data_IF_230820382707
#
_entry.id   IF_230820382707
#
_cell.length_a   1.000
_cell.length_b   1.000
_cell.length_c   1.000
_cell.angle_alpha   90.00
_cell.angle_beta   90.00
_cell.angle_gamma   90.00
#
_symmetry.space_group_name_H-M   'P 1'
#
loop_
_entity.id
_entity.type
_entity.pdbx_description
1 polymer ?
#
# COMPACT_ATOMS: atom_id res chain seq x y z
N UNK A 1 41.98 1.14 32.74
CA UNK A 1 42.05 0.03 32.47
C UNK A 1 41.17 0.31 30.59
N UNK A 2 41.81 0.26 29.87
CA UNK A 2 40.83 0.17 28.76
C UNK A 2 39.86 -1.20 28.53
N UNK A 3 38.57 -0.51 28.83
CA UNK A 3 38.05 -2.25 28.42
C UNK A 3 37.79 -2.17 27.07
N UNK A 4 38.39 -3.07 26.79
CA UNK A 4 38.26 -4.24 25.60
C UNK A 4 37.08 -4.52 25.38
N UNK A 5 36.18 -2.88 24.12
CA UNK A 5 35.08 -3.59 23.60
C UNK A 5 35.05 -4.76 22.68
N UNK A 6 34.40 -5.97 23.41
CA UNK A 6 34.02 -6.87 22.97
C UNK A 6 33.47 -6.86 21.48
N UNK A 7 33.71 -7.09 20.24
CA UNK A 7 33.16 -6.97 18.85
C UNK A 7 32.50 -7.99 18.34
N UNK A 8 32.96 -9.28 18.94
CA UNK A 8 32.46 -10.10 18.42
C UNK A 8 30.55 -10.93 18.69
N UNK A 9 30.13 -9.91 19.33
CA UNK A 9 28.53 -9.88 19.13
C UNK A 9 27.65 -9.11 18.26
N UNK A 10 28.81 -8.88 17.21
CA UNK A 10 27.81 -7.90 15.66
C UNK A 10 28.37 -8.53 14.77
N UNK A 11 28.49 -10.33 15.38
CA UNK A 11 28.55 -11.60 13.96
C UNK A 11 27.17 -11.69 13.40
N UNK A 12 26.41 -11.03 14.46
CA UNK A 12 24.88 -11.12 13.72
C UNK A 12 24.37 -10.63 13.12
N UNK A 13 25.35 -8.90 12.81
CA UNK A 13 24.84 -7.63 11.88
C UNK A 13 25.47 -8.66 10.45
N UNK A 14 26.30 -9.12 10.49
CA UNK A 14 27.19 -10.14 9.04
C UNK A 14 25.96 -11.15 9.17
N UNK A 15 25.13 -11.90 9.58
CA UNK A 15 24.58 -13.42 9.41
C UNK A 15 22.91 -12.40 9.04
N UNK A 16 22.56 -11.43 9.48
CA UNK A 16 21.29 -10.82 8.37
C UNK A 16 21.80 -9.97 7.46
N UNK A 17 23.39 -9.55 7.10
CA UNK A 17 23.66 -8.93 5.61
C UNK A 17 23.64 -10.30 4.52
N UNK A 18 24.77 -11.06 5.09
CA UNK A 18 24.64 -12.36 4.48
C UNK A 18 23.44 -13.22 4.10
N UNK A 19 21.92 -12.86 4.79
CA UNK A 19 20.69 -13.83 5.08
C UNK A 19 19.90 -12.71 4.04
N UNK A 20 19.96 -11.79 4.00
CA UNK A 20 19.29 -10.79 2.82
C UNK A 20 19.83 -10.55 1.46
N UNK A 21 21.32 -10.73 1.22
CA UNK A 21 21.87 -11.00 0.15
C UNK A 21 21.40 -12.13 -0.58
N UNK A 22 21.59 -13.10 -0.27
CA UNK A 22 20.54 -14.51 -0.03
C UNK A 22 19.15 -14.79 -0.39
N UNK A 23 18.10 -13.49 0.08
CA UNK A 23 16.97 -13.33 -0.38
C UNK A 23 16.41 -14.94 0.70
N UNK A 24 16.84 -14.98 1.82
CA UNK A 24 16.49 -15.91 2.91
C UNK A 24 15.46 -15.68 3.55
N UNK A 25 14.60 -16.03 4.16
CA UNK A 25 13.62 -15.63 4.92
C UNK A 25 13.82 -14.92 6.07
N UNK A 26 13.28 -13.44 5.81
CA UNK A 26 13.48 -12.82 6.96
C UNK A 26 13.84 -13.10 8.63
N UNK A 27 12.46 -14.07 9.19
CA UNK A 27 12.30 -14.77 10.18
C UNK A 27 13.26 -15.37 10.71
N UNK A 28 13.88 -16.33 9.30
CA UNK A 28 14.75 -16.92 9.77
C UNK A 28 16.14 -16.87 10.13
N UNK A 29 16.71 -15.57 9.36
CA UNK A 29 17.71 -14.93 9.14
C UNK A 29 17.78 -14.06 10.84
N UNK A 30 16.69 -13.26 11.39
CA UNK A 30 16.88 -12.14 11.99
C UNK A 30 16.88 -13.84 13.41
N UNK A 31 16.18 -15.03 13.32
CA UNK A 31 16.25 -15.71 14.34
C UNK A 31 17.79 -16.22 14.17
N UNK A 32 18.65 -16.86 13.20
CA UNK A 32 19.32 -16.79 13.32
C UNK A 32 20.74 -15.77 13.71
N UNK A 33 20.42 -14.66 13.33
CA UNK A 33 21.14 -13.00 13.90
C UNK A 33 21.16 -13.24 15.79
N UNK A 34 20.06 -13.78 15.80
CA UNK A 34 19.43 -13.48 17.32
C UNK A 34 20.64 -14.13 17.97
N UNK A 35 20.45 -15.53 17.63
CA UNK A 35 21.47 -16.73 18.20
C UNK A 35 22.79 -16.88 18.01
N UNK A 36 23.60 -16.34 16.94
CA UNK A 36 24.76 -16.10 16.73
C UNK A 36 25.40 -15.32 17.96
N UNK A 37 24.67 -13.54 18.01
CA UNK A 37 24.59 -12.75 18.41
C UNK A 37 24.87 -12.95 20.30
N UNK A 38 23.74 -13.88 20.41
CA UNK A 38 23.98 -14.14 21.77
C UNK A 38 24.75 -15.49 22.15
N UNK A 39 25.34 -16.30 21.28
CA UNK A 39 26.35 -17.12 21.56
C UNK A 39 27.80 -16.45 21.90
N UNK A 40 27.73 -15.53 20.35
CA UNK A 40 28.94 -14.57 20.49
C UNK A 40 29.12 -13.47 22.17
N UNK A 41 28.21 -13.39 22.49
CA UNK A 41 28.26 -12.46 23.26
C UNK A 41 28.41 -13.67 25.32
N UNK A 42 28.71 -15.04 24.74
CA UNK A 42 28.16 -15.56 25.98
C UNK A 42 27.99 -16.11 26.71
N UNK A 43 26.19 -15.38 26.04
CA UNK A 43 24.97 -16.15 26.59
C UNK A 43 25.16 -17.00 26.89
N UNK A 44 24.47 -17.94 27.94
CA UNK A 44 23.64 -19.38 28.53
C UNK A 44 22.54 -19.13 27.23
N UNK A 45 22.21 -20.27 27.03
CA UNK A 45 20.95 -20.36 26.01
C UNK A 45 20.04 -20.23 26.31
N UNK A 46 19.63 -20.47 27.98
CA UNK A 46 18.17 -19.96 28.30
C UNK A 46 18.17 -18.55 28.14
N UNK A 47 19.13 -17.88 28.60
CA UNK A 47 19.09 -16.15 28.68
C UNK A 47 18.97 -16.19 27.11
N UNK A 48 19.25 -17.12 26.10
CA UNK A 48 18.83 -16.21 24.55
C UNK A 48 17.34 -16.70 24.55
N UNK A 49 16.91 -17.29 24.84
CA UNK A 49 15.59 -18.05 24.86
C UNK A 49 14.61 -16.98 25.50
N UNK A 50 15.53 -16.71 27.09
CA UNK A 50 14.61 -15.74 27.93
C UNK A 50 14.10 -14.26 27.25
N UNK A 51 15.35 -14.03 26.55
CA UNK A 51 15.53 -12.42 25.78
C UNK A 51 14.50 -12.28 24.96
N UNK A 52 14.67 -13.58 24.10
CA UNK A 52 13.49 -13.28 22.67
C UNK A 52 11.97 -13.59 23.03
N UNK A 53 11.93 -14.32 24.24
CA UNK A 53 10.40 -14.40 24.37
C UNK A 53 10.33 -13.30 25.28
N UNK A 54 10.87 -12.61 26.05
CA UNK A 54 10.49 -11.32 26.67
C UNK A 54 10.11 -10.62 25.90
N UNK A 55 10.64 -9.78 24.64
CA UNK A 55 10.62 -9.52 23.11
C UNK A 55 9.13 -9.77 22.48
N UNK A 56 9.30 -10.89 22.47
CA UNK A 56 7.79 -11.39 21.93
C UNK A 56 6.61 -11.03 23.26
N UNK A 57 6.75 -11.36 24.21
CA UNK A 57 5.89 -10.49 25.16
C UNK A 57 5.41 -9.39 25.06
N UNK A 58 6.96 -8.32 25.26
CA UNK A 58 6.56 -6.60 24.92
C UNK A 58 5.53 -6.58 24.00
N UNK A 59 5.86 -7.13 22.56
CA UNK A 59 5.49 -6.73 21.41
C UNK A 59 3.49 -7.36 21.33
N UNK A 60 3.03 -8.12 22.67
CA UNK A 60 2.00 -8.78 22.42
C UNK A 60 0.71 -7.26 22.12
N UNK A 61 1.29 -6.63 22.66
CA UNK A 61 -0.32 -5.46 22.32
C UNK A 61 -0.13 -5.29 20.50
N UNK A 62 1.18 -5.26 20.07
CA UNK A 62 0.73 -5.13 18.27
C UNK A 62 -0.04 -6.65 17.64
N UNK A 63 0.82 -7.61 18.34
CA UNK A 63 -0.04 -8.59 17.62
C UNK A 63 -1.64 -8.52 17.85
N UNK A 64 -2.32 -8.31 18.93
CA UNK A 64 -3.59 -7.80 18.98
C UNK A 64 -3.98 -7.45 18.46
N UNK A 65 -3.30 -6.08 17.93
CA UNK A 65 -3.77 -4.61 17.06
C UNK A 65 -3.24 -5.29 15.39
N UNK A 66 -2.97 -6.35 15.33
CA UNK A 66 -2.62 -6.57 13.77
C UNK A 66 -4.02 -8.25 14.01
N UNK A 67 -3.84 -8.91 14.67
CA UNK A 67 -4.72 -10.06 14.38
C UNK A 67 -6.36 -9.61 14.45
N UNK A 68 -6.91 -9.23 15.24
CA UNK A 68 -8.16 -8.20 15.47
C UNK A 68 -8.68 -7.29 14.20
N UNK A 69 -8.23 -7.01 13.83
CA UNK A 69 -8.73 -6.20 12.27
C UNK A 69 -8.82 -7.39 11.03
N UNK A 70 -7.59 -8.11 11.59
CA UNK A 70 -7.74 -9.11 9.84
C UNK A 70 -8.78 -10.40 9.94
N UNK A 71 -9.23 -10.18 11.63
CA UNK A 71 -10.42 -11.15 11.56
C UNK A 71 -12.06 -10.54 11.20
N UNK A 72 -11.80 -9.04 10.96
CA UNK A 72 -13.01 -8.07 11.02
C UNK A 72 -12.80 -8.18 9.54
N UNK A 73 -12.13 -7.91 8.61
CA UNK A 73 -11.76 -7.79 7.59
C UNK A 73 -11.83 -9.03 6.93
N UNK A 74 -11.75 -10.21 7.41
CA UNK A 74 -11.84 -11.58 6.68
C UNK A 74 -13.60 -12.41 6.79
N UNK A 75 -13.92 -11.47 7.89
CA UNK A 75 -15.17 -11.66 8.01
C UNK A 75 -16.32 -10.94 7.00
N UNK A 76 -16.00 -9.53 7.26
CA UNK A 76 -16.70 -8.65 5.81
C UNK A 76 -16.17 -9.34 4.46
N UNK A 77 -15.55 -10.12 4.22
CA UNK A 77 -15.01 -10.53 3.05
C UNK A 77 -15.78 -11.67 2.69
N UNK A 78 -15.78 -12.11 3.71
CA UNK A 78 -16.75 -13.71 3.27
C UNK A 78 -18.19 -13.44 3.41
N UNK A 79 -18.66 -11.81 4.03
CA UNK A 79 -20.37 -11.76 3.46
C UNK A 79 -20.32 -10.92 2.30
N UNK A 80 -19.41 -11.10 1.44
CA UNK A 80 -18.89 -9.94 -0.03
C UNK A 80 -19.04 -8.85 -0.15
N UNK A 81 -18.32 -8.30 0.77
CA UNK A 81 -18.45 -6.91 1.27
C UNK A 81 -17.27 -6.07 -0.42
N UNK A 82 -16.42 -7.24 -0.78
CA UNK A 82 -16.51 -7.19 -2.47
C UNK A 82 -16.91 -6.94 -3.42
N UNK A 83 -17.86 -7.83 -3.45
CA UNK A 83 -18.64 -8.16 -4.74
C UNK A 83 -19.74 -7.07 -4.34
N UNK A 84 -20.11 -6.49 -3.22
CA UNK A 84 -21.24 -5.47 -2.91
C UNK A 84 -19.74 -4.16 -3.55
N UNK A 85 -18.80 -3.79 -3.31
CA UNK A 85 -17.83 -2.50 -4.06
C UNK A 85 -17.70 -2.21 -5.00
N UNK A 86 -17.62 -3.69 -5.78
CA UNK A 86 -17.46 -3.73 -7.16
C UNK A 86 -18.24 -3.55 -7.85
N UNK A 87 -20.10 -4.18 -7.41
CA UNK A 87 -21.21 -3.45 -8.08
C UNK A 87 -21.20 -2.26 -7.43
N UNK A 88 -21.11 -1.37 -6.37
CA UNK A 88 -21.24 -0.11 -6.64
C UNK A 88 -20.24 0.91 -7.48
N UNK A 89 -19.50 0.14 -8.05
CA UNK A 89 -18.10 0.97 -8.35
C UNK A 89 -18.94 0.69 -9.99
N UNK A 90 -19.42 -0.23 -10.47
CA UNK A 90 -19.91 -0.12 -11.53
C UNK A 90 -21.16 0.35 -11.91
N UNK A 91 -21.61 1.18 -11.21
CA UNK A 91 -22.42 1.82 -11.06
C UNK A 91 -22.61 3.50 -11.94
N UNK A 92 -21.19 3.92 -12.02
CA UNK A 92 -20.67 5.10 -12.66
C UNK A 92 -19.84 4.41 -13.86
N UNK A 93 -20.65 3.86 -14.41
CA UNK A 93 -20.32 3.37 -15.99
C UNK A 93 -20.16 5.00 -16.66
N UNK A 94 -21.06 5.53 -16.34
CA UNK A 94 -21.30 7.20 -17.58
C UNK A 94 -20.70 7.98 -17.36
N UNK A 95 -19.59 7.88 -16.50
CA UNK A 95 -18.29 8.86 -16.01
C UNK A 95 -17.59 9.06 -17.09
N UNK A 96 -16.76 10.34 -17.35
CA UNK A 96 -15.62 10.42 -17.96
C UNK A 96 -14.20 9.37 -17.64
N UNK A 97 -13.40 9.14 -18.08
CA UNK A 97 -12.45 8.09 -17.66
C UNK A 97 -11.79 8.79 -16.15
N UNK A 98 -11.30 10.13 -16.63
CA UNK A 98 -10.82 10.72 -14.77
C UNK A 98 -11.79 10.85 -13.92
N UNK A 99 -13.22 11.02 -14.02
CA UNK A 99 -13.97 10.89 -12.80
C UNK A 99 -14.36 9.85 -12.63
N UNK A 100 -14.32 8.89 -13.33
CA UNK A 100 -14.19 7.15 -12.95
C UNK A 100 -12.96 7.22 -12.13
N UNK A 101 -11.42 6.98 -12.65
CA UNK A 101 -10.78 7.52 -11.67
C UNK A 101 -10.52 7.94 -10.51
N UNK A 102 -10.98 9.35 -10.34
CA UNK A 102 -11.23 9.70 -9.48
C UNK A 102 -12.00 9.27 -7.95
N UNK A 103 -13.24 8.90 -8.50
CA UNK A 103 -14.04 7.93 -7.77
C UNK A 103 -13.44 6.80 -7.13
N UNK A 104 -13.00 6.25 -7.67
CA UNK A 104 -12.09 4.62 -7.67
C UNK A 104 -11.17 5.36 -7.23
N UNK A 105 -10.23 6.00 -7.08
CA UNK A 105 -8.82 6.89 -6.11
C UNK A 105 -9.83 6.88 -4.72
N UNK A 106 -10.54 7.54 -4.45
CA UNK A 106 -11.02 7.89 -3.59
C UNK A 106 -11.45 6.66 -2.81
N UNK A 107 -12.47 5.94 -3.33
CA UNK A 107 -12.54 4.44 -2.65
C UNK A 107 -11.71 3.57 -1.99
N UNK A 108 -10.72 3.39 -3.46
CA UNK A 108 -9.63 2.38 -3.05
C UNK A 108 -8.53 2.94 -1.92
N UNK A 109 -8.68 4.48 -1.65
CA UNK A 109 -8.06 4.85 -0.41
C UNK A 109 -8.45 4.87 0.78
N UNK A 110 -9.83 5.45 0.94
CA UNK A 110 -10.94 5.07 2.11
C UNK A 110 -10.46 4.20 2.65
N UNK A 111 -11.06 2.87 1.83
CA UNK A 111 -10.81 1.20 2.49
C UNK A 111 -9.47 0.70 2.48
N UNK A 112 -8.16 1.02 2.21
CA UNK A 112 -7.26 0.59 2.49
C UNK A 112 -6.96 1.62 3.93
N UNK A 113 -7.16 2.94 3.62
CA UNK A 113 -6.99 3.30 5.54
C UNK A 113 -8.06 3.29 6.29
N UNK A 114 -9.42 2.13 6.59
CA UNK A 114 -10.14 1.47 7.15
C UNK A 114 -9.14 -0.12 6.96
N UNK A 115 -7.89 -0.62 6.34
CA UNK A 115 -7.30 -1.63 6.82
C UNK A 115 -8.25 -2.81 5.33
N UNK A 116 -8.91 -2.33 4.64
CA UNK A 116 -9.66 -3.19 3.71
C UNK A 116 -8.72 -3.21 2.36
N UNK A 117 -7.86 -3.59 2.49
CA UNK A 117 -6.36 -3.28 1.26
C UNK A 117 -6.62 -4.76 0.10
N UNK A 118 -7.68 -5.83 0.81
CA UNK A 118 -7.77 -6.64 -0.16
C UNK A 118 -9.02 -6.34 -1.04
N UNK A 119 -9.89 -5.10 -1.19
CA UNK A 119 -10.68 -4.78 -2.10
C UNK A 119 -10.57 -4.40 -3.21
N UNK A 120 -9.20 -3.81 -3.17
CA UNK A 120 -8.60 -3.33 -4.35
C UNK A 120 -7.57 -4.15 -5.33
N UNK A 121 -6.62 -3.89 -6.06
CA UNK A 121 -5.66 -4.41 -6.47
C UNK A 121 -5.96 -4.70 -8.08
N UNK A 122 -4.81 -5.14 -8.52
CA UNK A 122 -4.64 -5.56 -10.14
C UNK A 122 -4.97 -6.91 -10.51
N UNK A 123 -5.66 -8.17 -10.01
CA UNK A 123 -5.92 -9.23 -10.26
C UNK A 123 -7.80 -9.16 -9.96
N UNK A 124 -8.14 -8.15 -8.93
CA UNK A 124 -9.69 -8.23 -8.26
C UNK A 124 -10.21 -7.02 -8.62
N UNK A 125 -9.98 -6.10 -8.89
CA UNK A 125 -10.54 -4.60 -9.40
C UNK A 125 -9.82 -3.91 -11.24
N UNK A 126 -8.65 -3.86 -11.08
CA UNK A 126 -8.39 -3.40 -12.15
C UNK A 126 -8.60 -4.12 -13.43
N UNK A 127 -8.26 -5.12 -13.28
CA UNK A 127 -8.06 -5.72 -14.57
C UNK A 127 -9.59 -6.41 -14.83
N UNK A 128 -10.28 -7.18 -14.16
CA UNK A 128 -11.87 -7.67 -14.41
C UNK A 128 -13.03 -6.17 -14.61
N UNK A 129 -12.80 -5.25 -13.96
CA UNK A 129 -13.64 -4.28 -13.71
C UNK A 129 -13.39 -2.85 -14.26
N UNK A 130 -12.37 -2.13 -13.78
CA UNK A 130 -11.82 -0.69 -13.61
C UNK A 130 -11.55 -0.70 -15.26
N UNK A 131 -10.58 -1.49 -15.59
CA UNK A 131 -9.70 -1.52 -17.06
C UNK A 131 -10.72 -1.65 -18.39
N UNK A 132 -11.81 -2.69 -18.10
CA UNK A 132 -12.89 -2.39 -18.92
C UNK A 132 -13.85 -1.30 -18.95
N UNK A 133 -14.14 -0.75 -17.43
CA UNK A 133 -15.03 0.56 -17.57
C UNK A 133 -14.65 1.60 -18.06
N UNK A 134 -12.91 1.99 -18.04
CA UNK A 134 -12.60 2.79 -18.92
C UNK A 134 -12.21 2.92 -20.07
N UNK A 135 -11.75 1.88 -20.47
CA UNK A 135 -12.07 1.26 -21.82
C UNK A 135 -13.22 1.78 -22.88
N UNK A 136 -14.51 1.32 -21.73
CA UNK A 136 -15.62 1.33 -22.24
C UNK A 136 -16.11 2.77 -22.28
N UNK A 137 -15.81 3.40 -21.51
CA UNK A 137 -16.02 5.04 -21.20
C UNK A 137 -15.17 5.92 -22.34
N UNK A 138 -13.89 5.64 -22.51
CA UNK A 138 -13.52 6.27 -23.57
C UNK A 138 -13.89 5.94 -24.74
N UNK A 139 -14.05 4.62 -25.18
CA UNK A 139 -14.17 4.44 -26.61
C UNK A 139 -15.92 4.64 -26.86
N UNK A 140 -16.71 4.64 -25.87
CA UNK A 140 -17.90 5.67 -26.01
C UNK A 140 -18.31 7.14 -26.35
N UNK A 141 -17.04 7.60 -26.41
CA UNK A 141 -17.28 9.23 -26.10
C UNK A 141 -16.39 9.53 -27.48
N UNK A 142 -15.00 9.10 -27.83
CA UNK A 142 -13.80 9.55 -28.70
C UNK A 142 -14.01 7.95 -29.98
N UNK A 143 -14.56 7.26 -29.99
CA UNK A 143 -14.79 6.20 -31.07
C UNK A 143 -13.42 4.97 -30.61
N UNK A 144 -13.24 4.29 -31.91
CA UNK A 144 -11.81 3.43 -31.26
C UNK A 144 -10.49 3.79 -31.37
N UNK A 145 -10.26 3.42 -30.05
CA UNK A 145 -8.57 4.07 -29.26
C UNK A 145 -7.40 3.37 -29.91
N UNK A 146 -7.33 4.74 -30.43
CA UNK A 146 -5.45 4.15 -30.52
C UNK A 146 -4.62 3.18 -29.71
N UNK A 147 -4.11 2.05 -30.14
CA UNK A 147 -3.47 1.13 -28.85
C UNK A 147 -2.77 2.09 -27.81
N UNK A 148 -1.96 2.84 -28.84
CA UNK A 148 -0.85 3.81 -27.41
C UNK A 148 -1.49 4.62 -26.51
N UNK A 149 -2.93 4.68 -26.76
CA UNK A 149 -4.00 5.98 -25.72
C UNK A 149 -5.01 4.56 -24.94
N UNK A 150 -5.06 3.47 -25.67
CA UNK A 150 -5.33 2.62 -24.78
C UNK A 150 -4.68 1.99 -23.65
N UNK A 151 -3.51 1.50 -23.99
CA UNK A 151 -2.38 1.49 -22.79
C UNK A 151 -1.97 2.19 -22.10
N UNK A 152 -2.19 3.78 -22.42
CA UNK A 152 -2.10 4.64 -21.46
C UNK A 152 -4.03 4.93 -20.55
N UNK A 153 -4.49 4.31 -20.87
CA UNK A 153 -5.77 4.10 -20.02
C UNK A 153 -5.50 3.36 -18.85
N UNK A 154 -4.85 1.86 -19.10
CA UNK A 154 -5.02 0.67 -18.20
C UNK A 154 -3.61 1.01 -17.43
N UNK A 155 -2.96 1.74 -17.98
CA UNK A 155 -1.54 2.15 -17.34
C UNK A 155 -1.96 3.23 -16.07
N UNK A 156 -3.04 4.51 -16.36
CA UNK A 156 -3.40 5.11 -15.01
C UNK A 156 -5.00 4.58 -14.21
N UNK A 157 -5.16 3.34 -15.26
CA UNK A 157 -6.07 2.34 -13.93
C UNK A 157 -5.34 1.93 -12.52
N UNK A 158 -3.80 1.26 -13.25
CA UNK A 158 -2.81 0.45 -12.78
C UNK A 158 -2.28 1.43 -11.19
N UNK A 159 -2.26 3.06 -12.16
CA UNK A 159 -1.21 3.32 -11.42
C UNK A 159 -2.28 4.04 -10.09
N UNK A 160 -3.59 4.38 -10.43
CA UNK A 160 -4.40 4.90 -9.67
C UNK A 160 -4.90 3.89 -8.78
N UNK A 161 -4.90 2.55 -8.78
CA UNK A 161 -5.24 1.28 -7.45
C UNK A 161 -3.53 1.95 -6.93
N UNK A 162 -2.32 1.49 -7.34
CA UNK A 162 -1.48 1.45 -6.61
C UNK A 162 -1.29 2.90 -5.34
N UNK A 163 -1.22 4.55 -5.66
CA UNK A 163 -1.11 5.18 -5.17
C UNK A 163 -2.29 5.45 -4.29
N UNK A 164 -3.76 4.47 -4.61
CA UNK A 164 -4.97 4.87 -3.65
C UNK A 164 -4.42 3.86 -2.37
N UNK A 165 -3.46 2.42 -2.82
CA UNK A 165 -2.95 1.73 -1.62
C UNK A 165 -2.67 2.09 -0.81
N UNK A 166 -1.17 2.72 -1.53
CA UNK A 166 -0.01 3.12 -0.78
C UNK A 166 -0.20 3.90 0.60
N UNK A 167 -0.70 5.15 -0.54
CA UNK A 167 -1.03 6.26 0.60
C UNK A 167 -2.19 6.02 1.60
N UNK A 168 -2.97 5.37 1.52
CA UNK A 168 -4.58 4.94 2.25
C UNK A 168 -4.28 3.84 3.49
N UNK A 169 -3.12 2.74 2.92
CA UNK A 169 -2.57 1.92 4.30
C UNK A 169 -1.32 2.86 4.99
N UNK A 170 -0.89 3.32 5.07
CA UNK A 170 -0.44 4.30 5.83
C UNK A 170 -1.00 4.83 6.52
N UNK A 171 -1.95 5.08 6.63
CA UNK A 171 -3.54 5.46 7.77
C UNK A 171 -4.07 4.46 8.72
N UNK A 172 -3.53 3.05 7.97
CA UNK A 172 -4.12 2.09 9.35
C UNK A 172 -3.04 1.27 10.15
N UNK A 173 -3.80 1.35 10.79
CA UNK A 173 -3.24 1.60 12.86
C UNK A 173 -2.15 -0.23 12.88
N UNK A 174 -3.07 -1.33 12.11
CA UNK A 174 -2.35 -2.42 11.68
C UNK A 174 -1.14 -2.56 10.54
N UNK A 175 -0.53 -1.47 9.94
CA UNK A 175 0.27 -1.80 9.07
C UNK A 175 1.41 -1.87 9.24
N UNK A 176 2.52 -2.30 9.23
CA UNK A 176 3.97 -2.90 9.69
C UNK A 176 4.36 -1.47 9.63
N UNK A 177 4.36 -0.91 8.79
CA UNK A 177 5.21 0.38 9.19
C UNK A 177 4.94 1.07 10.69
N UNK A 178 4.19 1.27 10.94
CA UNK A 178 3.09 2.08 12.26
C UNK A 178 3.98 0.72 13.22
N UNK A 179 3.62 -0.31 13.23
CA UNK A 179 4.01 -1.68 14.03
C UNK A 179 5.85 -1.37 14.57
N UNK A 180 6.51 -1.19 13.07
CA UNK A 180 7.81 -0.76 13.68
C UNK A 180 8.23 0.57 14.13
N UNK A 181 7.40 1.48 14.18
CA UNK A 181 7.62 2.97 14.69
C UNK A 181 7.31 2.68 15.90
N UNK A 182 6.56 2.44 16.41
CA UNK A 182 5.77 1.45 17.87
C UNK A 182 6.53 1.07 18.28
N UNK A 183 7.31 -0.10 17.81
CA UNK A 183 8.39 -0.70 18.94
C UNK A 183 9.87 -0.09 19.25
N UNK A 184 9.89 0.38 17.73
CA UNK A 184 11.57 1.54 17.86
C UNK A 184 11.43 2.52 19.03
N UNK A 185 9.93 3.45 19.31
CA UNK A 185 9.57 4.27 20.45
C UNK A 185 9.68 3.99 21.62
N UNK A 186 8.71 2.83 21.73
CA UNK A 186 8.78 2.01 22.85
C UNK A 186 9.78 1.60 23.75
N UNK A 187 10.51 1.11 22.66
CA UNK A 187 12.50 0.36 23.17
C UNK A 187 13.24 1.76 23.22
N UNK A 188 13.23 3.40 22.85
CA UNK A 188 13.71 4.34 23.26
C UNK A 188 12.88 4.60 24.45
N UNK A 189 11.58 4.38 25.31
CA UNK A 189 11.23 5.13 26.42
C UNK A 189 10.23 6.28 25.56
N UNK A 190 9.69 6.12 24.47
CA UNK A 190 8.41 7.24 24.37
C UNK A 190 7.22 6.56 23.72
N UNK A 191 6.56 6.26 24.73
CA UNK A 191 5.43 5.30 25.19
C UNK A 191 4.48 6.75 24.00
N UNK A 192 4.40 6.12 22.75
CA UNK A 192 3.21 6.76 21.41
C UNK A 192 2.73 5.16 20.90
N UNK A 193 1.06 5.74 21.20
CA UNK A 193 -0.03 4.84 20.81
C UNK A 193 -0.22 4.54 19.55
N UNK A 194 0.28 3.34 18.60
CA UNK A 194 -0.19 3.45 17.42
C UNK A 194 -0.80 4.15 16.56
N UNK A 195 -1.82 4.40 17.17
CA UNK A 195 -3.38 5.12 16.73
C UNK A 195 -2.57 6.90 16.37
N UNK A 196 -2.00 7.57 16.86
CA UNK A 196 -1.39 8.91 17.31
C UNK A 196 -0.52 8.62 16.06
N UNK A 197 0.28 7.79 16.10
CA UNK A 197 1.30 7.47 14.53
C UNK A 197 0.76 7.77 13.35
N UNK A 198 -0.63 6.62 13.11
CA UNK A 198 -1.36 6.20 12.14
C UNK A 198 -2.05 7.16 11.64
N UNK A 199 -2.80 8.64 12.55
CA UNK A 199 -3.17 10.00 12.22
C UNK A 199 -2.53 10.70 11.41
N UNK A 200 -1.27 11.07 11.89
CA UNK A 200 -0.23 11.85 11.23
C UNK A 200 0.20 11.09 9.74
N UNK A 201 -0.38 10.04 9.32
CA UNK A 201 -0.38 9.74 7.54
C UNK A 201 -1.32 10.39 6.70
N UNK A 202 -2.61 11.05 7.43
CA UNK A 202 -3.88 11.65 7.20
C UNK A 202 -3.29 12.99 5.91
N UNK A 203 -2.58 14.02 6.90
CA UNK A 203 -2.62 14.79 5.48
C UNK A 203 -1.34 14.31 4.50
N UNK A 204 -0.78 13.58 4.38
CA UNK A 204 0.03 12.68 3.54
C UNK A 204 -1.14 12.29 2.22
N UNK A 205 -1.74 11.22 3.18
CA UNK A 205 -2.91 10.78 2.39
C UNK A 205 -3.84 12.07 1.54
N UNK A 206 -4.18 12.71 1.88
CA UNK A 206 -5.03 13.82 1.63
C UNK A 206 -4.14 14.76 0.10
N UNK A 207 -2.88 15.43 0.87
CA UNK A 207 -2.05 15.45 -0.14
C UNK A 207 -1.88 14.70 -2.07
N UNK A 208 -1.93 13.21 -1.50
CA UNK A 208 -1.94 12.15 -2.96
C UNK A 208 -3.04 12.21 -3.20
N UNK A 209 -4.22 12.12 -2.36
CA UNK A 209 -5.47 12.02 -3.06
C UNK A 209 -5.55 13.28 -4.34
N UNK A 210 -5.59 14.78 -3.62
CA UNK A 210 -5.53 15.54 -4.45
C UNK A 210 -4.38 16.16 -5.51
N UNK A 211 -3.09 15.34 -5.70
CA UNK A 211 -2.20 15.26 -6.39
C UNK A 211 -2.69 14.36 -7.61
N UNK A 212 -2.93 13.32 -7.74
CA UNK A 212 -2.99 12.45 -8.01
C UNK A 212 -4.75 12.38 -8.71
N UNK A 213 -5.75 13.34 -7.86
CA UNK A 213 -7.09 13.68 -8.89
C UNK A 213 -6.81 14.64 -9.66
N UNK A 214 -5.61 15.53 -9.47
CA UNK A 214 -5.73 16.84 -10.38
C UNK A 214 -4.83 15.94 -11.84
N UNK A 215 -3.43 15.38 -11.25
CA UNK A 215 -3.48 14.38 -12.49
C UNK A 215 -4.55 13.63 -13.75
N UNK A 216 -5.42 13.07 -12.84
CA UNK A 216 -6.22 12.32 -13.46
C UNK A 216 -7.01 13.34 -14.04
N UNK A 217 -7.82 14.45 -13.67
CA UNK A 217 -8.57 15.59 -14.14
C UNK A 217 -7.53 15.92 -15.45
N UNK A 218 -6.53 16.40 -15.34
CA UNK A 218 -5.46 16.76 -16.34
C UNK A 218 -5.57 15.45 -17.33
N UNK A 219 -5.76 14.59 -17.28
CA UNK A 219 -5.61 13.03 -18.64
C UNK A 219 -6.47 12.97 -19.11
N UNK A 220 -8.01 13.35 -18.50
CA UNK A 220 -9.45 13.40 -19.18
C UNK A 220 -9.58 14.40 -19.73
N UNK A 221 -8.91 15.94 -19.62
CA UNK A 221 -8.56 16.90 -20.57
C UNK A 221 -7.43 16.61 -21.71
N UNK A 222 -6.40 15.72 -21.65
CA UNK A 222 -5.59 15.14 -22.52
C UNK A 222 -6.30 14.82 -23.76
N UNK A 223 -6.88 13.38 -23.10
CA UNK A 223 -7.53 12.86 -24.08
C UNK A 223 -8.68 13.34 -25.17
N UNK A 224 -9.12 14.59 -24.55
CA UNK A 224 -10.49 15.46 -25.48
C UNK A 224 -9.48 15.72 -26.12
N UNK A 225 -8.04 16.34 -25.60
CA UNK A 225 -7.71 17.35 -27.06
C UNK A 225 -6.70 16.58 -28.14
N UNK A 226 -6.66 15.01 -27.47
CA UNK A 226 -6.07 14.18 -28.90
C UNK A 226 -6.94 13.73 -29.72
N UNK A 227 -7.74 13.34 -29.12
CA UNK A 227 -9.32 12.41 -29.62
C UNK A 227 -9.75 13.52 -30.15
N UNK A 228 -10.80 14.74 -30.07
CA UNK A 228 -11.53 15.36 -30.36
C UNK A 228 -10.56 15.85 -31.76
N UNK A 229 -11.36 15.71 -32.97
CA UNK A 229 -10.37 16.45 -33.99
C UNK A 229 -10.79 18.03 -33.79
N UNK A 230 -9.67 18.42 -34.36
CA UNK A 230 -9.54 20.02 -34.64
C UNK A 230 -10.04 20.41 -35.54
N UNK A 231 -11.77 20.80 -35.40
CA UNK A 231 -12.42 21.66 -35.98
C UNK A 231 -11.67 22.82 -37.13
N UNK A 232 -10.40 22.41 -38.39
CA UNK A 232 -9.86 23.05 -39.19
C UNK A 232 -11.22 23.81 -39.55
N UNK A 233 -11.32 24.84 -39.42
CA UNK A 233 -12.48 25.92 -39.92
C UNK A 233 -12.52 25.81 -41.76
N UNK A 234 -13.51 25.40 -41.75
CA UNK A 234 -13.54 25.28 -43.56
C UNK A 234 -13.24 26.58 -44.13
N UNK A 235 -12.10 25.70 -44.99
CA UNK A 235 -11.73 27.27 -45.68
C UNK A 235 -13.16 27.79 -46.99
N UNK A 236 -13.74 27.85 -46.62
CA UNK A 236 -14.51 28.66 -47.77
C UNK A 236 -13.68 30.36 -48.59
N UNK A 237 -13.48 29.62 -49.43
CA UNK A 237 -13.14 30.49 -50.30
C UNK A 237 -12.42 29.82 -51.75
N UNK A 238 -13.83 30.33 -52.57
CA UNK A 238 -13.76 30.53 -54.07
C UNK A 238 -13.68 30.01 -54.95
#
# INVERSE_FOLDING_TARGET
>A
MQTVVNLWPLIGVLVIVVGFVLRFNPLLVVTAAAIATGLAAHFPLEKILASMGEGFLQTRALQLILLLPLAVIGLLERHGLRLHAQNWIARFERATVGRLLIIYLFVRESTAAMGLTSLGGHPQMVRPLLAPMAEGAAEKRYGKLPDKVRHKVLAMCAATDNVGLFFGEDIFVAFGAIALMHTFLLGSGIDVEPLHIAVWGIPTAICAFIIHAIRLHRFDRRLTRELTPSVTPMGAAQ
#
